data_IF_072050323541
#
_entry.id   IF_072050323541
#
_cell.length_a   1.000
_cell.length_b   1.000
_cell.length_c   1.000
_cell.angle_alpha   90.00
_cell.angle_beta   90.00
_cell.angle_gamma   90.00
#
_symmetry.space_group_name_H-M   'P 1'
#
loop_
_entity.id
_entity.type
_entity.pdbx_description
1 polymer ?
#
# COMPACT_ATOMS: atom_id res chain seq x y z
N UNK A 1 -7.76 -11.43 60.38
CA UNK A 1 -7.14 -12.25 59.68
C UNK A 1 -7.44 -12.95 58.20
N UNK A 2 -8.61 -13.38 58.64
CA UNK A 2 -9.10 -13.80 56.59
C UNK A 2 -9.18 -12.62 55.83
N UNK A 3 -9.89 -11.88 56.33
CA UNK A 3 -10.54 -10.31 55.70
C UNK A 3 -9.04 -9.41 54.84
N UNK A 4 -8.01 -10.16 55.53
CA UNK A 4 -7.07 -9.19 55.23
C UNK A 4 -5.78 -10.25 54.43
N UNK A 5 -5.74 -11.44 54.52
CA UNK A 5 -5.44 -12.39 53.65
C UNK A 5 -6.73 -11.91 52.03
N UNK A 6 -7.31 -11.80 52.54
CA UNK A 6 -8.44 -11.58 50.88
C UNK A 6 -8.02 -11.22 50.30
N UNK A 7 -8.02 -9.76 51.19
CA UNK A 7 -7.63 -8.26 50.70
C UNK A 7 -5.83 -8.54 49.81
N UNK A 8 -5.18 -9.63 50.78
CA UNK A 8 -3.83 -9.42 49.65
C UNK A 8 -3.61 -10.20 48.87
N UNK A 9 -4.70 -11.07 48.34
CA UNK A 9 -4.74 -12.32 47.68
C UNK A 9 -5.55 -11.57 46.05
N UNK A 10 -6.50 -10.61 46.42
CA UNK A 10 -6.92 -9.73 45.73
C UNK A 10 -6.27 -8.57 45.18
N UNK A 11 -5.58 -8.27 46.07
CA UNK A 11 -4.05 -7.01 45.52
C UNK A 11 -3.71 -8.03 44.62
N UNK A 12 -2.92 -8.82 44.85
CA UNK A 12 -1.57 -10.27 43.62
C UNK A 12 -2.47 -10.29 42.50
N UNK A 13 -3.37 -10.69 42.98
CA UNK A 13 -4.23 -10.82 41.34
C UNK A 13 -4.57 -9.84 40.59
N UNK A 14 -4.84 -8.93 41.24
CA UNK A 14 -4.84 -7.48 40.26
C UNK A 14 -3.81 -6.58 39.98
N UNK A 15 -2.81 -6.97 40.61
CA UNK A 15 -0.81 -6.22 40.26
C UNK A 15 -0.92 -7.41 39.16
N UNK A 16 -1.37 -8.87 38.66
CA UNK A 16 -0.66 -9.88 38.02
C UNK A 16 -1.64 -9.76 36.76
N UNK A 17 -3.17 -9.39 36.62
CA UNK A 17 -3.64 -8.66 35.70
C UNK A 17 -3.17 -7.52 34.88
N UNK A 18 -2.54 -6.55 35.77
CA UNK A 18 -2.28 -5.49 34.68
C UNK A 18 -0.48 -6.20 33.93
N UNK A 19 0.24 -6.55 34.70
CA UNK A 19 1.68 -6.89 35.01
C UNK A 19 2.02 -7.46 34.00
N UNK A 20 1.09 -9.00 33.48
CA UNK A 20 1.44 -9.57 32.44
C UNK A 20 0.94 -9.04 31.19
N UNK A 21 -0.34 -8.19 30.11
CA UNK A 21 -0.27 -7.43 29.58
C UNK A 21 1.21 -6.36 29.53
N UNK A 22 1.61 -5.92 30.21
CA UNK A 22 2.90 -4.92 29.97
C UNK A 22 3.73 -5.61 30.40
N UNK A 23 3.61 -6.63 30.53
CA UNK A 23 5.63 -7.18 30.24
C UNK A 23 5.84 -8.25 28.48
N UNK A 24 4.32 -8.68 28.54
CA UNK A 24 4.05 -9.16 27.02
C UNK A 24 4.22 -8.10 25.99
N UNK A 25 3.50 -7.25 25.88
CA UNK A 25 3.83 -6.22 24.96
C UNK A 25 4.77 -4.82 25.30
N UNK A 26 5.88 -5.01 26.14
CA UNK A 26 7.58 -4.70 26.74
C UNK A 26 8.37 -5.38 25.01
N UNK A 27 7.95 -6.90 25.38
CA UNK A 27 8.99 -8.29 24.89
C UNK A 27 8.23 -7.93 23.67
N UNK A 28 7.17 -7.81 23.20
CA UNK A 28 6.70 -7.62 21.85
C UNK A 28 7.02 -6.36 21.13
N UNK A 29 7.35 -5.40 21.86
CA UNK A 29 7.96 -4.03 21.09
C UNK A 29 9.44 -4.09 20.79
N UNK A 30 10.20 -5.09 21.60
CA UNK A 30 11.70 -5.49 21.29
C UNK A 30 11.71 -6.24 20.30
N UNK A 31 10.76 -7.75 20.24
CA UNK A 31 10.82 -8.43 19.31
C UNK A 31 10.78 -7.47 17.68
N UNK A 32 9.56 -6.47 17.47
CA UNK A 32 9.51 -5.76 16.24
C UNK A 32 10.83 -5.11 15.93
N UNK A 33 11.15 -4.49 17.46
CA UNK A 33 12.50 -3.81 17.33
C UNK A 33 13.47 -4.74 16.22
N UNK A 34 13.91 -5.49 17.00
CA UNK A 34 14.87 -6.70 16.48
C UNK A 34 14.21 -6.60 14.98
N UNK A 35 12.91 -6.94 14.68
CA UNK A 35 13.02 -7.29 13.26
C UNK A 35 13.02 -6.33 12.51
N UNK A 36 12.93 -5.10 12.68
CA UNK A 36 13.38 -3.58 11.98
C UNK A 36 15.06 -3.49 11.94
N UNK A 37 15.85 -4.07 13.27
CA UNK A 37 16.99 -4.03 12.86
C UNK A 37 17.12 -4.79 11.66
N UNK A 38 17.17 -6.29 11.85
CA UNK A 38 17.00 -7.35 10.87
C UNK A 38 17.00 -6.62 9.50
N UNK A 39 15.40 -6.62 9.38
CA UNK A 39 15.48 -5.79 7.96
C UNK A 39 16.35 -4.88 7.45
N UNK A 40 16.98 -3.98 8.12
CA UNK A 40 17.61 -3.05 7.26
C UNK A 40 19.31 -3.58 7.66
N UNK A 41 19.51 -4.40 8.47
CA UNK A 41 20.81 -4.98 8.31
C UNK A 41 21.07 -6.08 7.42
N UNK A 42 19.65 -6.57 6.63
CA UNK A 42 19.83 -7.61 5.71
C UNK A 42 20.48 -6.99 4.28
N UNK A 43 21.44 -7.75 3.84
CA UNK A 43 21.80 -7.20 2.53
C UNK A 43 21.06 -7.56 1.52
N UNK A 44 21.20 -6.86 0.53
CA UNK A 44 20.27 -6.41 -0.57
C UNK A 44 20.86 -8.06 -1.02
N UNK A 45 18.92 -8.96 -1.22
CA UNK A 45 19.31 -9.90 -1.49
C UNK A 45 20.56 -10.18 -3.10
N UNK A 46 21.13 -11.09 -3.14
CA UNK A 46 21.77 -11.50 -3.73
C UNK A 46 21.45 -12.18 -5.11
N UNK A 47 20.38 -13.10 -4.78
CA UNK A 47 19.53 -13.62 -5.74
C UNK A 47 18.23 -13.01 -6.01
N UNK A 48 17.89 -11.73 -5.44
CA UNK A 48 17.11 -11.29 -6.14
C UNK A 48 17.05 -11.09 -7.61
N UNK A 49 15.89 -11.52 -8.46
CA UNK A 49 16.29 -11.60 -9.48
C UNK A 49 17.02 -10.84 -10.38
N UNK A 50 18.59 -10.92 -10.48
CA UNK A 50 19.50 -10.16 -11.46
C UNK A 50 18.56 -9.23 -12.28
N UNK A 51 18.22 -8.09 -11.90
CA UNK A 51 18.02 -7.49 -13.15
C UNK A 51 17.03 -7.98 -14.35
N UNK A 52 15.94 -8.28 -13.71
CA UNK A 52 14.94 -8.66 -15.14
C UNK A 52 15.63 -8.39 -16.33
N UNK A 53 15.70 -9.55 -16.88
CA UNK A 53 16.49 -9.48 -18.42
C UNK A 53 15.55 -8.60 -19.11
N UNK A 54 14.63 -8.51 -19.64
CA UNK A 54 13.85 -6.91 -19.87
C UNK A 54 12.98 -6.53 -18.40
N UNK A 55 12.52 -5.48 -18.49
CA UNK A 55 11.73 -4.68 -17.71
C UNK A 55 10.30 -4.91 -18.43
N UNK A 56 9.16 -5.40 -17.88
CA UNK A 56 7.77 -5.73 -18.69
C UNK A 56 7.35 -4.20 -18.25
N UNK A 57 6.34 -3.54 -19.61
CA UNK A 57 5.74 -2.44 -19.75
C UNK A 57 4.58 -2.39 -18.29
N UNK A 58 4.35 -1.07 -17.93
CA UNK A 58 3.69 -0.84 -16.50
C UNK A 58 2.34 -0.22 -16.73
N UNK A 59 1.39 -0.31 -16.22
CA UNK A 59 0.46 1.01 -15.88
C UNK A 59 0.54 0.94 -14.78
N UNK A 60 0.82 2.04 -14.32
CA UNK A 60 0.26 2.96 -12.93
C UNK A 60 -1.02 3.24 -12.75
N UNK A 61 -1.89 2.84 -12.31
CA UNK A 61 -3.20 3.20 -11.62
C UNK A 61 -3.34 4.16 -10.61
N UNK A 62 -3.60 5.29 -10.79
CA UNK A 62 -3.60 6.32 -9.32
C UNK A 62 -4.91 7.08 -9.36
N UNK A 63 -6.05 6.41 -8.61
CA UNK A 63 -7.32 7.12 -8.61
C UNK A 63 -7.21 8.33 -8.11
N UNK A 64 -8.04 9.66 -8.15
CA UNK A 64 -7.68 11.04 -7.60
C UNK A 64 -9.14 11.46 -7.36
N UNK A 65 -9.64 12.20 -6.31
CA UNK A 65 -10.59 12.81 -5.88
C UNK A 65 -10.43 14.19 -4.85
N UNK A 66 -10.74 15.20 -5.81
CA UNK A 66 -11.01 16.55 -5.10
C UNK A 66 -9.57 17.09 -4.87
N UNK A 67 -9.14 17.73 -3.89
CA UNK A 67 -7.62 18.02 -3.68
C UNK A 67 -7.24 18.34 -2.40
N UNK A 68 -6.07 17.48 -2.30
CA UNK A 68 -5.25 16.94 -1.37
C UNK A 68 -4.21 17.40 -1.02
N UNK A 69 -3.40 17.40 -0.30
CA UNK A 69 -2.39 18.19 0.60
C UNK A 69 -1.21 17.37 -0.03
N UNK A 70 -0.51 18.32 -0.66
CA UNK A 70 1.09 17.51 -1.47
C UNK A 70 0.49 16.86 -2.47
N UNK A 71 -0.96 17.01 -3.40
CA UNK A 71 -1.30 16.14 -4.46
C UNK A 71 -0.36 16.36 -5.64
N UNK A 72 -0.07 17.44 -5.96
CA UNK A 72 0.70 18.07 -7.11
C UNK A 72 2.17 17.18 -7.16
N UNK A 73 2.43 17.26 -5.74
CA UNK A 73 4.05 16.81 -5.94
C UNK A 73 3.83 15.37 -5.60
N UNK A 74 2.94 14.70 -5.68
CA UNK A 74 2.90 12.80 -5.52
C UNK A 74 2.50 12.80 -6.62
N UNK A 75 1.64 13.45 -7.59
CA UNK A 75 0.90 13.21 -8.86
C UNK A 75 2.42 13.22 -10.03
N UNK A 76 3.08 14.56 -9.99
CA UNK A 76 4.09 14.46 -10.32
C UNK A 76 5.59 13.70 -10.21
N UNK A 77 5.32 12.87 -8.83
CA UNK A 77 6.37 11.98 -8.85
C UNK A 77 6.05 10.50 -9.38
N UNK A 78 4.69 10.17 -9.79
CA UNK A 78 4.22 8.85 -10.37
C UNK A 78 4.84 9.18 -11.98
N UNK A 79 5.18 10.25 -12.30
CA UNK A 79 5.58 10.75 -14.07
C UNK A 79 7.31 10.60 -13.97
N UNK A 80 8.10 10.71 -12.65
CA UNK A 80 9.39 10.98 -12.78
C UNK A 80 10.31 9.43 -12.33
N UNK A 81 9.63 8.39 -12.83
CA UNK A 81 10.28 7.22 -12.75
C UNK A 81 11.12 6.56 -13.63
N UNK A 82 12.50 6.02 -13.19
CA UNK A 82 13.10 5.54 -14.00
C UNK A 82 12.98 3.98 -14.34
N UNK A 83 11.95 4.12 -15.21
CA UNK A 83 11.72 3.28 -15.65
C UNK A 83 11.57 2.92 -17.12
N UNK A 84 12.45 2.05 -18.10
CA UNK A 84 12.44 2.45 -19.59
C UNK A 84 10.87 2.31 -20.39
N UNK A 85 9.41 1.49 -20.21
CA UNK A 85 8.13 2.01 -20.29
C UNK A 85 7.08 1.76 -19.55
N UNK A 86 6.39 2.82 -19.66
CA UNK A 86 5.24 2.97 -18.38
C UNK A 86 4.50 3.82 -18.64
N UNK A 87 2.81 3.63 -18.29
CA UNK A 87 1.99 5.07 -18.71
C UNK A 87 1.38 5.20 -17.00
N UNK A 88 0.94 6.17 -16.90
CA UNK A 88 0.58 7.07 -15.73
C UNK A 88 -1.08 7.19 -16.23
N UNK A 89 -1.79 6.60 -15.37
CA UNK A 89 -3.63 6.62 -15.53
C UNK A 89 -3.94 7.64 -14.51
N UNK A 90 -4.07 9.10 -14.52
CA UNK A 90 -4.70 9.67 -13.40
C UNK A 90 -6.56 9.33 -13.58
N UNK A 91 -7.28 8.59 -12.72
CA UNK A 91 -8.62 8.59 -12.76
C UNK A 91 -9.37 9.49 -12.05
N UNK A 92 -10.59 10.18 -12.39
CA UNK A 92 -11.43 10.69 -12.05
C UNK A 92 -12.92 10.25 -12.15
N UNK A 93 -13.65 9.98 -11.27
CA UNK A 93 -15.16 9.59 -11.34
C UNK A 93 -15.86 10.50 -11.85
N UNK A 94 -15.71 12.37 -11.83
CA UNK A 94 -16.56 13.35 -12.44
C UNK A 94 -15.86 14.57 -13.03
N UNK A 95 -16.57 14.78 -14.20
CA UNK A 95 -15.89 15.82 -15.09
C UNK A 95 -15.77 17.34 -14.29
N UNK A 96 -16.37 17.62 -13.20
CA UNK A 96 -16.37 18.48 -12.20
C UNK A 96 -15.42 18.35 -11.00
N UNK A 97 -14.74 17.17 -10.93
CA UNK A 97 -13.74 17.05 -9.98
C UNK A 97 -12.44 18.22 -9.87
N UNK A 98 -12.62 18.94 -8.61
CA UNK A 98 -11.47 19.67 -8.05
C UNK A 98 -9.90 19.11 -8.71
N UNK A 99 -9.79 18.27 -8.53
CA UNK A 99 -8.20 17.91 -9.33
C UNK A 99 -8.19 18.08 -10.80
N UNK A 100 -9.14 17.98 -11.72
CA UNK A 100 -9.17 17.95 -12.99
C UNK A 100 -8.41 18.84 -13.76
N UNK A 101 -7.94 20.20 -13.30
CA UNK A 101 -7.34 21.22 -14.18
C UNK A 101 -5.61 20.71 -13.83
N UNK A 102 -5.69 20.36 -12.75
CA UNK A 102 -4.29 20.15 -12.25
C UNK A 102 -3.74 18.60 -12.79
N UNK A 103 -4.53 17.99 -13.21
CA UNK A 103 -4.30 16.15 -14.32
C UNK A 103 -4.35 16.67 -15.40
N UNK A 104 -4.78 17.95 -16.16
CA UNK A 104 -4.73 18.17 -17.64
C UNK A 104 -3.25 19.13 -17.62
N UNK A 105 -2.82 19.83 -16.39
CA UNK A 105 -1.33 20.23 -16.59
C UNK A 105 -0.34 19.38 -16.45
N UNK A 106 -0.78 18.33 -15.47
CA UNK A 106 0.27 17.43 -15.33
C UNK A 106 0.37 16.79 -16.83
N UNK A 107 -0.82 16.27 -17.91
CA UNK A 107 -0.51 15.91 -19.18
C UNK A 107 0.07 16.33 -19.88
N UNK A 108 -0.19 18.26 -19.96
CA UNK A 108 0.23 18.57 -20.58
C UNK A 108 2.11 18.46 -20.81
N UNK A 109 2.52 18.21 -19.56
CA UNK A 109 3.78 18.48 -18.95
C UNK A 109 4.64 16.92 -19.60
N UNK A 110 3.85 15.95 -19.21
CA UNK A 110 4.62 14.70 -19.39
C UNK A 110 4.32 14.28 -20.71
N UNK A 111 3.15 14.84 -21.25
CA UNK A 111 2.77 14.46 -22.52
C UNK A 111 1.83 13.40 -22.41
N UNK A 112 1.25 13.42 -23.64
CA UNK A 112 0.00 12.10 -23.59
C UNK A 112 0.10 10.25 -23.52
N UNK A 113 1.65 10.58 -24.08
CA UNK A 113 2.12 9.18 -24.42
C UNK A 113 2.51 8.77 -22.97
N UNK A 114 2.99 9.72 -22.08
CA UNK A 114 2.90 9.12 -20.39
C UNK A 114 1.78 9.07 -19.96
N UNK A 115 0.97 10.24 -19.63
CA UNK A 115 -0.56 10.51 -18.92
C UNK A 115 -1.14 10.54 -19.83
N UNK A 116 -2.18 9.52 -19.14
CA UNK A 116 -3.67 9.19 -19.57
C UNK A 116 -4.57 9.82 -18.19
N UNK A 117 -5.57 11.05 -18.74
CA UNK A 117 -6.32 11.52 -17.85
C UNK A 117 -7.89 10.61 -17.73
N UNK A 118 -8.32 10.25 -17.14
CA UNK A 118 -9.21 9.17 -17.03
C UNK A 118 -10.69 9.94 -16.42
N UNK A 119 -11.68 10.04 -17.37
CA UNK A 119 -12.74 10.65 -16.92
C UNK A 119 -13.97 10.10 -17.13
N UNK A 120 -14.61 8.99 -15.73
CA UNK A 120 -14.86 7.62 -16.11
C UNK A 120 -16.03 7.38 -14.94
N UNK A 121 -17.50 7.89 -15.13
CA UNK A 121 -18.45 7.46 -14.14
C UNK A 121 -18.93 5.91 -14.41
N UNK A 122 -17.90 5.09 -13.54
CA UNK A 122 -18.19 3.56 -12.94
C UNK A 122 -19.13 3.59 -11.67
N UNK A 123 -19.99 2.57 -11.60
CA UNK A 123 -20.69 2.40 -10.38
C UNK A 123 -20.89 0.86 -10.52
N UNK A 124 -19.80 -0.19 -10.11
CA UNK A 124 -19.85 -1.33 -9.75
C UNK A 124 -20.29 -2.01 -8.41
N UNK A 125 -19.97 -1.08 -7.16
CA UNK A 125 -20.23 -0.97 -5.75
C UNK A 125 -20.29 0.17 -5.20
N UNK A 126 -20.12 -0.16 -3.62
CA UNK A 126 -19.86 1.11 -2.62
C UNK A 126 -18.59 1.62 -2.51
N UNK A 127 -17.43 0.84 -3.19
CA UNK A 127 -16.37 1.40 -2.84
C UNK A 127 -15.99 2.51 -3.87
N UNK A 128 -15.94 3.74 -3.59
CA UNK A 128 -15.70 4.77 -4.47
C UNK A 128 -14.29 4.65 -5.34
N UNK A 129 -13.22 4.35 -4.37
CA UNK A 129 -11.94 3.78 -5.03
C UNK A 129 -11.91 2.57 -5.87
N UNK A 130 -12.38 1.10 -5.56
CA UNK A 130 -12.39 0.61 -6.86
C UNK A 130 -13.69 0.50 -7.95
N UNK A 131 -14.69 1.97 -7.79
CA UNK A 131 -15.13 2.53 -9.06
C UNK A 131 -14.21 3.21 -9.50
N UNK A 132 -13.64 4.04 -9.11
CA UNK A 132 -12.31 5.03 -9.80
C UNK A 132 -11.52 4.32 -10.68
N UNK A 133 -11.05 2.81 -10.01
CA UNK A 133 -10.00 2.28 -10.69
C UNK A 133 -10.35 1.44 -11.74
N UNK A 134 -11.33 0.67 -11.93
CA UNK A 134 -12.42 0.28 -13.01
C UNK A 134 -12.31 0.70 -14.37
N UNK A 135 -12.70 2.29 -13.85
CA UNK A 135 -12.88 3.61 -14.90
C UNK A 135 -11.55 3.85 -15.14
N UNK A 136 -10.60 3.89 -14.45
CA UNK A 136 -8.88 4.11 -15.09
C UNK A 136 -8.14 3.07 -15.46
N UNK A 137 -8.90 1.86 -15.54
CA UNK A 137 -8.32 0.22 -15.87
C UNK A 137 -8.95 0.46 -17.56
N UNK A 138 -10.08 0.91 -17.62
CA UNK A 138 -10.30 1.33 -19.27
C UNK A 138 -9.21 1.62 -20.21
N UNK A 139 -8.33 2.50 -19.75
CA UNK A 139 -7.58 3.34 -20.01
C UNK A 139 -5.88 2.73 -19.92
N UNK A 140 -5.90 1.45 -19.61
CA UNK A 140 -4.35 0.43 -19.33
C UNK A 140 -3.78 -0.13 -20.14
N UNK A 141 -2.71 0.60 -21.02
CA UNK A 141 -2.10 -0.03 -22.12
C UNK A 141 -1.74 -1.19 -21.71
N UNK A 142 -0.95 -1.73 -20.73
CA UNK A 142 -0.10 -2.51 -20.27
C UNK A 142 -0.86 -3.54 -19.06
N UNK A 143 -0.27 -4.90 -18.89
CA UNK A 143 -0.42 -6.15 -18.38
C UNK A 143 -0.01 -5.81 -16.85
N UNK A 144 0.96 -5.24 -16.28
CA UNK A 144 1.89 -5.08 -15.58
C UNK A 144 1.00 -4.06 -14.61
N UNK A 145 -0.02 -4.05 -13.57
CA UNK A 145 -0.92 -2.55 -13.25
C UNK A 145 0.01 -2.78 -11.83
N UNK A 146 0.07 -1.20 -11.68
CA UNK A 146 0.26 -0.82 -10.09
C UNK A 146 -0.71 0.22 -9.71
N UNK A 147 -1.48 -0.08 -8.55
CA UNK A 147 -2.20 0.74 -8.29
C UNK A 147 -1.46 1.48 -6.89
N UNK A 148 -1.64 3.03 -6.82
CA UNK A 148 -1.20 3.76 -6.46
C UNK A 148 -2.22 4.95 -5.42
N UNK A 149 -2.32 5.00 -4.50
CA UNK A 149 -2.97 6.13 -3.95
C UNK A 149 -2.70 7.41 -4.49
N UNK A 150 -3.53 8.52 -4.35
CA UNK A 150 -3.14 10.30 -4.57
C UNK A 150 -2.02 10.96 -4.00
N UNK A 151 -2.10 10.41 -2.77
CA UNK A 151 -0.98 11.20 -1.26
C UNK A 151 -0.53 10.31 -1.16
N UNK A 152 0.06 9.07 -2.07
CA UNK A 152 1.44 8.44 -2.33
C UNK A 152 2.57 9.07 -3.23
N UNK A 153 3.85 9.28 -2.28
CA UNK A 153 4.98 9.87 -3.11
C UNK A 153 5.64 8.65 -3.35
N UNK A 154 6.44 8.58 -4.58
CA UNK A 154 6.98 7.74 -5.42
C UNK A 154 8.37 8.07 -5.94
N UNK A 155 9.48 7.18 -5.42
CA UNK A 155 10.66 7.64 -5.52
C UNK A 155 11.14 7.09 -7.02
N UNK A 156 12.12 7.40 -6.79
CA UNK A 156 12.35 7.18 -8.54
C UNK A 156 12.71 6.17 -9.24
N UNK A 157 13.26 4.86 -8.24
CA UNK A 157 13.26 3.67 -8.08
C UNK A 157 11.94 3.07 -7.96
N UNK A 158 11.30 3.48 -7.72
CA UNK A 158 9.91 2.77 -7.11
C UNK A 158 9.57 1.56 -8.08
N UNK A 159 8.79 1.89 -9.02
CA UNK A 159 8.71 0.92 -10.15
C UNK A 159 9.22 0.00 -10.75
N UNK A 160 10.97 -0.31 -10.36
CA UNK A 160 11.55 -1.24 -10.27
C UNK A 160 11.70 -2.32 -8.93
N UNK A 161 11.61 -1.59 -8.03
CA UNK A 161 11.07 -2.36 -6.61
C UNK A 161 10.32 -2.82 -6.71
N UNK A 162 8.82 -2.35 -6.76
CA UNK A 162 7.79 -3.08 -6.48
C UNK A 162 7.33 -4.22 -7.54
N UNK A 163 7.91 -4.06 -8.97
CA UNK A 163 8.04 -5.05 -10.04
C UNK A 163 8.18 -6.00 -9.79
N UNK A 164 9.72 -6.04 -9.26
CA UNK A 164 10.71 -6.86 -9.60
C UNK A 164 10.70 -8.09 -9.28
N UNK A 165 9.59 -8.45 -7.76
CA UNK A 165 8.87 -9.33 -7.19
C UNK A 165 8.04 -10.43 -7.92
N UNK A 166 7.55 -9.55 -9.09
CA UNK A 166 6.17 -10.32 -10.10
C UNK A 166 7.27 -11.16 -11.07
N UNK A 167 8.51 -10.79 -11.21
CA UNK A 167 9.55 -11.90 -12.21
C UNK A 167 9.14 -13.15 -11.55
N UNK A 168 9.33 -13.61 -10.39
CA UNK A 168 8.68 -14.92 -9.93
C UNK A 168 7.36 -15.56 -10.21
N UNK A 169 7.10 -16.54 -10.67
CA UNK A 169 5.94 -16.87 -11.33
C UNK A 169 4.72 -17.31 -10.12
N UNK A 170 5.32 -17.38 -8.93
CA UNK A 170 4.88 -18.10 -7.66
C UNK A 170 4.07 -16.59 -7.00
N UNK A 171 5.00 -15.30 -7.35
CA UNK A 171 4.34 -14.04 -6.58
C UNK A 171 3.11 -13.24 -7.73
N UNK A 172 1.73 -13.81 -6.83
CA UNK A 172 0.45 -13.51 -7.25
C UNK A 172 0.46 -12.08 -7.07
N UNK A 173 1.54 -11.26 -6.36
CA UNK A 173 1.20 -9.39 -5.60
C UNK A 173 2.48 -8.82 -5.28
N UNK A 174 2.52 -7.66 -5.07
CA UNK A 174 3.69 -6.95 -4.33
C UNK A 174 3.47 -5.93 -4.06
N UNK A 175 3.60 -5.32 -2.83
CA UNK A 175 3.44 -4.45 -2.12
C UNK A 175 4.62 -3.41 -1.50
N UNK A 176 4.78 -2.33 -1.26
CA UNK A 176 5.95 -1.75 -0.81
C UNK A 176 5.53 -1.32 0.84
N UNK A 177 6.68 -1.36 1.77
CA UNK A 177 6.59 -0.30 3.01
C UNK A 177 6.26 1.08 2.64
N UNK A 178 5.86 1.73 3.35
CA UNK A 178 5.31 2.86 3.38
C UNK A 178 5.75 4.28 4.60
N UNK A 179 6.07 5.27 4.88
CA UNK A 179 6.06 5.72 6.03
C UNK A 179 5.09 6.62 5.86
N UNK A 180 4.25 7.83 7.11
CA UNK A 180 3.45 8.98 6.95
C UNK A 180 4.90 9.87 6.79
N UNK A 181 4.59 11.20 6.38
CA UNK A 181 5.85 12.23 6.52
C UNK A 181 5.12 13.53 6.37
N UNK A 182 5.28 14.48 6.45
CA UNK A 182 5.17 16.15 6.56
C UNK A 182 3.77 16.12 7.58
N UNK A 183 3.97 16.26 8.58
CA UNK A 183 2.73 16.78 9.62
C UNK A 183 3.18 17.88 9.68
N UNK A 184 1.78 18.78 9.81
CA UNK A 184 1.87 20.18 10.19
C UNK A 184 0.93 20.34 11.38
N UNK A 185 0.02 19.80 11.76
CA UNK A 185 -1.00 19.84 12.81
C UNK A 185 -0.41 19.12 14.02
N UNK A 186 -0.70 18.98 15.14
CA UNK A 186 -0.15 18.29 16.61
C UNK A 186 -0.82 17.44 16.42
N UNK A 187 -2.17 16.57 15.51
CA UNK A 187 -2.94 15.06 15.70
C UNK A 187 -2.39 14.76 14.45
N UNK A 188 -1.76 15.60 13.23
CA UNK A 188 -0.61 14.79 12.41
C UNK A 188 0.01 14.08 12.34
N UNK A 189 0.54 14.88 13.86
CA UNK A 189 2.15 14.79 14.35
C UNK A 189 1.69 13.36 15.21
N UNK A 190 0.75 13.01 15.61
CA UNK A 190 0.32 12.13 16.36
C UNK A 190 -0.11 10.95 15.75
N UNK A 191 -0.70 10.64 14.48
CA UNK A 191 -1.20 10.13 13.61
C UNK A 191 -0.15 9.30 12.93
N UNK A 192 1.27 10.45 12.20
CA UNK A 192 2.83 9.75 12.19
C UNK A 192 3.21 9.16 12.53
N UNK A 193 3.19 9.14 13.79
CA UNK A 193 4.28 9.02 15.28
C UNK A 193 3.41 7.18 15.29
N UNK A 194 1.91 7.25 15.43
CA UNK A 194 1.18 5.81 15.54
C UNK A 194 1.77 5.04 14.27
N UNK A 195 1.72 5.96 13.27
CA UNK A 195 1.61 4.50 11.62
C UNK A 195 3.38 4.57 11.63
N UNK A 196 4.19 5.39 11.88
CA UNK A 196 5.70 4.92 11.46
C UNK A 196 6.64 4.16 12.98
N UNK A 197 6.00 4.41 14.02
CA UNK A 197 6.49 3.89 15.16
C UNK A 197 5.59 2.80 15.83
N UNK A 198 4.28 2.61 15.45
CA UNK A 198 3.25 1.29 15.88
C UNK A 198 2.94 0.46 14.71
N UNK A 199 2.54 1.02 13.67
CA UNK A 199 2.22 0.21 12.34
C UNK A 199 2.95 -0.47 11.47
N UNK A 200 3.98 0.40 11.04
CA UNK A 200 4.93 -0.56 10.20
C UNK A 200 6.05 -1.05 11.30
N UNK A 201 6.45 -0.96 12.34
CA UNK A 201 7.01 -1.81 13.05
C UNK A 201 6.54 -3.24 12.95
N UNK A 202 4.81 -3.11 13.21
CA UNK A 202 4.13 -4.26 13.27
C UNK A 202 3.99 -5.22 12.07
N UNK A 203 4.17 -4.67 11.26
CA UNK A 203 3.76 -4.92 9.40
C UNK A 203 5.32 -5.52 9.39
N UNK A 204 6.72 -4.94 9.90
CA UNK A 204 8.16 -5.39 9.35
C UNK A 204 8.25 -6.77 10.76
N UNK A 205 7.51 -7.25 11.31
CA UNK A 205 7.53 -7.68 12.86
C UNK A 205 6.91 -9.17 11.46
N UNK A 206 5.55 -9.09 11.47
CA UNK A 206 4.88 -9.98 10.30
C UNK A 206 5.38 -10.42 9.01
N UNK A 207 6.14 -9.74 7.88
CA UNK A 207 7.06 -10.19 7.22
C UNK A 207 8.49 -10.82 7.40
N UNK A 208 9.14 -10.38 8.56
CA UNK A 208 10.44 -11.02 9.11
C UNK A 208 10.13 -12.40 9.65
N UNK A 209 9.09 -12.57 10.70
CA UNK A 209 8.04 -14.08 11.42
C UNK A 209 7.97 -14.75 10.67
N UNK A 210 7.07 -14.01 9.45
CA UNK A 210 6.40 -14.90 8.46
C UNK A 210 4.71 -14.85 9.31
N UNK A 211 4.33 -14.18 10.52
CA UNK A 211 3.15 -14.16 11.43
C UNK A 211 2.12 -13.87 10.61
N UNK A 212 2.11 -13.22 9.68
CA UNK A 212 0.85 -12.79 8.88
C UNK A 212 1.43 -12.70 7.40
N UNK A 213 0.48 -12.75 6.48
CA UNK A 213 0.21 -12.37 4.75
C UNK A 213 -0.62 -11.27 4.84
N UNK A 214 0.09 -10.47 3.99
CA UNK A 214 -0.75 -8.84 3.73
C UNK A 214 -0.42 -8.31 2.10
N UNK A 215 -1.13 -7.45 1.80
CA UNK A 215 -0.91 -6.77 0.96
C UNK A 215 -1.28 -5.19 1.08
N UNK A 216 -0.03 -4.26 1.12
CA UNK A 216 -0.86 -2.76 1.92
C UNK A 216 -1.85 -1.57 0.68
N UNK A 217 -2.65 -1.35 0.92
CA UNK A 217 -3.12 -0.69 -0.17
C UNK A 217 -3.07 0.97 -0.59
N UNK A 218 -1.68 1.49 0.15
CA UNK A 218 -1.39 2.80 -0.39
C UNK A 218 -0.55 2.30 -1.56
N UNK A 219 0.18 1.53 -1.70
CA UNK A 219 0.18 0.63 -3.67
C UNK A 219 0.92 -0.96 -3.58
N UNK A 220 0.19 -1.39 -4.42
CA UNK A 220 0.19 -2.74 -4.86
C UNK A 220 0.61 -2.72 -6.45
N UNK A 221 1.35 -3.51 -6.91
CA UNK A 221 1.75 -3.92 -8.12
C UNK A 221 1.09 -5.72 -8.36
N UNK A 222 0.40 -5.86 -9.63
CA UNK A 222 -0.17 -7.32 -9.88
C UNK A 222 -0.56 -7.17 -11.29
N UNK A 223 -0.05 -8.58 -11.79
CA UNK A 223 -0.30 -8.94 -13.71
C UNK A 223 -1.85 -8.75 -13.84
N UNK A 224 -2.23 -8.38 -14.52
CA UNK A 224 -3.61 -8.23 -14.82
C UNK A 224 -4.10 -10.08 -15.20
N UNK A 225 -4.01 -10.82 -15.36
CA UNK A 225 -4.39 -12.21 -15.28
C UNK A 225 -4.64 -12.41 -14.10
N UNK A 226 -3.62 -12.11 -12.83
CA UNK A 226 -3.92 -12.65 -11.36
C UNK A 226 -5.22 -11.68 -10.67
N UNK A 227 -4.76 -10.37 -11.51
CA UNK A 227 -6.37 -9.73 -11.48
C UNK A 227 -7.76 -10.24 -11.53
N UNK A 228 -7.88 -10.58 -13.06
CA UNK A 228 -8.65 -11.20 -13.35
C UNK A 228 -9.52 -12.85 -13.24
N UNK A 229 -8.04 -13.75 -12.79
CA UNK A 229 -8.77 -14.66 -11.81
C UNK A 229 -9.38 -14.28 -10.66
N UNK A 230 -8.97 -13.63 -9.94
CA UNK A 230 -9.64 -13.02 -8.21
C UNK A 230 -11.03 -12.61 -8.72
N UNK A 231 -11.33 -12.25 -9.86
CA UNK A 231 -12.90 -11.41 -10.37
C UNK A 231 -12.75 -10.05 -11.05
N UNK A 232 -11.68 -9.63 -10.98
CA UNK A 232 -11.20 -8.42 -11.62
C UNK A 232 -11.32 -7.25 -10.23
N UNK A 233 -11.44 -6.03 -10.73
CA UNK A 233 -11.76 -4.89 -10.00
C UNK A 233 -13.11 -4.69 -9.10
N UNK A 234 -14.19 -5.39 -10.26
CA UNK A 234 -15.59 -5.28 -10.08
C UNK A 234 -15.99 -6.40 -8.82
N UNK A 235 -15.13 -7.41 -8.60
CA UNK A 235 -15.56 -8.43 -7.31
C UNK A 235 -14.90 -7.89 -5.98
N UNK A 236 -14.04 -7.06 -6.02
CA UNK A 236 -14.07 -5.78 -4.84
C UNK A 236 -14.82 -4.79 -4.65
N UNK A 237 -15.71 -4.27 -5.44
CA UNK A 237 -16.50 -3.20 -5.15
C UNK A 237 -17.17 -2.70 -4.10
N UNK A 238 -17.53 -4.01 -3.43
CA UNK A 238 -18.13 -3.70 -1.70
C UNK A 238 -17.68 -4.08 -0.68
N UNK A 239 -16.10 -4.09 -1.20
CA UNK A 239 -15.33 -4.22 0.19
C UNK A 239 -14.94 -2.73 -0.07
N UNK A 240 -14.59 -2.21 1.52
CA UNK A 240 -13.92 -0.96 2.02
C UNK A 240 -12.31 -1.18 1.85
N UNK A 241 -12.03 -2.35 2.35
CA UNK A 241 -10.37 -2.62 2.49
C UNK A 241 -10.46 -4.21 1.53
N UNK A 242 -9.92 -3.20 0.19
CA UNK A 242 -9.93 -3.90 -0.94
C UNK A 242 -8.68 -4.60 -1.04
N UNK A 243 -7.96 -3.66 -0.63
CA UNK A 243 -6.19 -4.36 -0.65
C UNK A 243 -6.26 -5.62 0.13
N UNK A 244 -6.62 -6.04 1.16
CA UNK A 244 -6.53 -6.86 2.06
C UNK A 244 -7.52 -8.16 1.79
N UNK A 245 -8.54 -7.93 1.12
CA UNK A 245 -9.25 -8.89 0.00
C UNK A 245 -8.67 -9.38 -1.13
N UNK A 246 -8.03 -8.49 -2.31
CA UNK A 246 -7.25 -8.84 -3.07
C UNK A 246 -6.43 -9.63 -2.82
N UNK A 247 -4.82 -9.43 -1.78
CA UNK A 247 -4.28 -9.81 -1.03
C UNK A 247 -5.00 -11.72 -0.29
N UNK A 248 -5.76 -11.64 0.08
CA UNK A 248 -6.75 -12.60 0.43
C UNK A 248 -6.97 -13.57 -0.23
N UNK A 249 -7.47 -13.28 -1.57
CA UNK A 249 -8.06 -14.06 -3.20
C UNK A 249 -6.17 -14.75 -3.35
N UNK A 250 -5.79 -13.59 -4.06
CA UNK A 250 -4.39 -14.35 -4.27
C UNK A 250 -3.59 -15.12 -3.73
N UNK A 251 -3.28 -14.93 -2.67
CA UNK A 251 -3.57 -15.94 -1.37
C UNK A 251 -3.73 -17.41 -1.65
N UNK A 252 -5.24 -17.41 -1.48
CA UNK A 252 -6.34 -18.33 -1.21
C UNK A 252 -5.60 -19.26 -2.75
N UNK A 253 -5.15 -19.13 -3.62
CA UNK A 253 -4.59 -19.33 -4.91
C UNK A 253 -3.71 -20.14 -5.22
N UNK A 254 -2.69 -19.98 -4.07
CA UNK A 254 -1.59 -20.75 -4.07
C UNK A 254 -0.50 -19.74 -4.74
N UNK A 255 -0.54 -18.29 -4.41
CA UNK A 255 0.42 -17.08 -4.84
C UNK A 255 0.59 -15.78 -4.06
#
# INVERSE_FOLDING_TARGET
MLIQEIALRVREIVQWIFLIPVLCGSVYVVLCSIAVIRLRIRPPDRDAPSRLRSWPPVTILKPVHGREKELQKNLRSACLQDYPQYQVVFSVQRPDDAALPLLKEIQKEFGPDLVTVAVENCRAGTNGKINNLIGGLKHARHDFLVISDSDVYLERDYLKTIIAPLSDPDVGCSCTLYKAVKANAWFEKMELLTFNADFVPNVIFALVSGASKFCLGASAAIHRSTLDRIGGLEALADYLVEDYEMGRRIWKMGK
#
